data_IF_861949065103
#
_entry.id   IF_861949065103
#
_cell.length_a   1.000
_cell.length_b   1.000
_cell.length_c   1.000
_cell.angle_alpha   90.00
_cell.angle_beta   90.00
_cell.angle_gamma   90.00
#
_symmetry.space_group_name_H-M   'P 1'
#
loop_
_entity.id
_entity.type
_entity.pdbx_description
1 polymer ?
#
# COMPACT_ATOMS: atom_id res chain seq x y z
N UNK A 1 18.84 -23.69 8.24
CA UNK A 1 19.65 -23.52 7.46
C UNK A 1 19.58 -24.17 6.12
N UNK A 2 18.95 -25.38 6.18
CA UNK A 2 18.99 -26.57 4.94
C UNK A 2 18.57 -25.47 3.30
N UNK A 3 17.65 -24.81 3.80
CA UNK A 3 17.28 -23.55 2.57
C UNK A 3 18.11 -22.92 2.30
N UNK A 4 18.42 -22.28 3.16
CA UNK A 4 19.90 -21.08 2.53
C UNK A 4 20.56 -21.56 1.89
N UNK A 5 21.48 -22.81 2.17
CA UNK A 5 22.65 -23.36 1.95
C UNK A 5 22.38 -23.84 0.12
N UNK A 6 21.10 -24.71 0.14
CA UNK A 6 20.87 -24.52 -1.87
C UNK A 6 20.82 -23.50 -2.33
N UNK A 7 20.57 -22.10 -1.98
CA UNK A 7 21.23 -21.19 -2.85
C UNK A 7 22.36 -20.81 -3.38
N UNK A 8 23.52 -21.59 -1.82
CA UNK A 8 25.09 -21.34 -2.70
C UNK A 8 25.73 -22.64 -4.11
N UNK A 9 24.41 -23.62 -3.98
CA UNK A 9 25.09 -24.45 -4.41
C UNK A 9 24.27 -24.49 -5.42
N UNK A 10 22.87 -23.28 -5.86
CA UNK A 10 22.30 -23.50 -7.28
C UNK A 10 21.29 -24.11 -7.39
N UNK A 11 20.92 -25.02 -6.44
CA UNK A 11 19.84 -26.36 -6.34
C UNK A 11 18.86 -25.88 -6.15
N UNK A 12 17.45 -26.07 -7.04
CA UNK A 12 16.45 -25.67 -6.94
C UNK A 12 15.48 -27.07 -6.93
N UNK A 13 15.11 -27.64 -6.03
CA UNK A 13 14.17 -28.92 -6.12
C UNK A 13 12.96 -28.76 -6.64
N UNK A 14 13.16 -27.35 -6.32
CA UNK A 14 11.02 -27.12 -6.97
C UNK A 14 10.78 -26.32 -7.96
N UNK A 15 10.83 -26.55 -9.29
CA UNK A 15 10.92 -26.63 -10.37
C UNK A 15 9.48 -25.71 -10.89
N UNK A 16 9.22 -24.77 -11.25
CA UNK A 16 7.23 -24.14 -12.28
C UNK A 16 7.13 -25.11 -13.40
N UNK A 17 6.26 -25.53 -13.49
CA UNK A 17 6.08 -26.39 -15.11
C UNK A 17 5.67 -25.38 -15.55
N UNK A 18 5.27 -23.89 -15.49
CA UNK A 18 4.73 -22.92 -16.29
C UNK A 18 5.62 -22.08 -16.63
N UNK A 19 6.76 -22.33 -16.27
CA UNK A 19 8.23 -20.89 -16.56
C UNK A 19 9.38 -21.87 -16.26
N UNK A 20 10.52 -21.36 -16.50
CA UNK A 20 12.46 -21.83 -16.19
C UNK A 20 12.32 -21.48 -14.96
N UNK A 21 11.74 -21.05 -14.24
CA UNK A 21 12.19 -20.73 -12.75
C UNK A 21 12.38 -22.17 -11.44
N UNK A 22 13.17 -21.74 -10.62
CA UNK A 22 13.28 -23.08 -9.72
C UNK A 22 13.34 -22.34 -8.42
N UNK A 23 12.94 -22.90 -7.43
CA UNK A 23 12.32 -22.89 -5.69
C UNK A 23 13.30 -23.22 -4.79
N UNK A 24 13.86 -23.09 -3.82
CA UNK A 24 14.46 -23.81 -2.79
C UNK A 24 13.29 -24.21 -1.91
N UNK A 25 11.89 -23.82 -1.71
CA UNK A 25 10.85 -24.37 -1.05
C UNK A 25 9.31 -24.85 -2.22
N UNK A 26 9.29 -25.49 -1.60
CA UNK A 26 7.97 -25.76 -2.26
C UNK A 26 6.25 -24.70 -1.98
N UNK A 27 6.60 -24.03 -0.66
CA UNK A 27 5.29 -22.90 -0.24
C UNK A 27 6.18 -21.88 -1.38
N UNK A 28 7.18 -21.44 -1.53
CA UNK A 28 7.42 -20.34 -2.44
C UNK A 28 6.84 -20.73 -4.05
N UNK A 29 7.18 -21.99 -4.61
CA UNK A 29 6.95 -22.24 -5.84
C UNK A 29 5.31 -22.39 -6.25
N UNK A 30 4.30 -22.25 -5.02
CA UNK A 30 2.91 -22.66 -5.11
C UNK A 30 2.64 -20.83 -5.17
N UNK A 31 3.03 -20.45 -4.25
CA UNK A 31 2.96 -18.30 -4.10
C UNK A 31 3.64 -18.02 -5.58
N UNK A 32 4.33 -18.56 -6.34
CA UNK A 32 5.15 -17.92 -7.42
C UNK A 32 3.66 -18.40 -8.37
N UNK A 33 2.81 -19.90 -8.66
CA UNK A 33 2.19 -20.10 -9.68
C UNK A 33 1.22 -19.70 -9.40
N UNK A 34 0.56 -19.33 -8.24
CA UNK A 34 -0.36 -18.54 -7.66
C UNK A 34 -0.78 -17.08 -8.24
N UNK A 35 0.47 -16.51 -8.41
CA UNK A 35 0.67 -15.17 -8.29
C UNK A 35 1.10 -14.93 -9.75
N UNK A 36 1.47 -15.87 -10.67
CA UNK A 36 1.85 -15.15 -11.74
C UNK A 36 1.31 -15.84 -13.07
N UNK A 37 0.86 -17.32 -12.62
CA UNK A 37 0.12 -17.82 -13.35
C UNK A 37 -1.43 -18.03 -13.74
N UNK A 38 -1.99 -18.10 -12.34
CA UNK A 38 -3.11 -18.46 -12.25
C UNK A 38 -3.88 -17.19 -11.54
N UNK A 39 -3.04 -15.72 -11.40
CA UNK A 39 -3.56 -14.57 -11.20
C UNK A 39 -4.35 -14.20 -9.87
N UNK A 40 -4.40 -15.16 -8.90
CA UNK A 40 -5.54 -15.27 -7.75
C UNK A 40 -4.77 -14.46 -6.78
N UNK A 41 -5.82 -13.95 -6.31
CA UNK A 41 -5.75 -12.56 -5.00
C UNK A 41 -6.26 -12.67 -4.14
N UNK A 42 -5.52 -13.59 -2.89
CA UNK A 42 -5.60 -14.32 -1.74
C UNK A 42 -6.36 -13.43 -0.79
N UNK A 43 -5.85 -11.80 -0.95
CA UNK A 43 -5.85 -11.10 0.25
C UNK A 43 -6.97 -9.76 -0.22
N UNK A 44 -7.86 -10.17 0.40
CA UNK A 44 -9.02 -8.71 -0.19
C UNK A 44 -9.31 -7.38 0.95
N UNK A 45 -9.87 -6.63 0.42
CA UNK A 45 -9.80 -5.61 0.78
C UNK A 45 -10.99 -5.42 1.33
N UNK A 46 -11.47 -5.54 2.84
CA UNK A 46 -12.67 -5.36 3.37
C UNK A 46 -13.60 -4.41 3.65
N UNK A 47 -12.98 -3.24 3.13
CA UNK A 47 -13.69 -1.55 2.83
C UNK A 47 -13.69 -2.06 1.40
N UNK A 48 -13.52 -2.18 0.09
CA UNK A 48 -13.66 -2.25 -1.12
C UNK A 48 -13.60 -3.25 -2.18
N UNK A 49 -13.44 -4.52 -1.47
CA UNK A 49 -13.49 -5.71 -1.43
C UNK A 49 -12.36 -5.72 -2.76
N UNK A 50 -11.59 -4.62 -3.13
CA UNK A 50 -10.43 -5.00 -3.92
C UNK A 50 -9.28 -6.23 -3.48
N UNK A 51 -8.95 -6.71 -4.54
CA UNK A 51 -8.59 -8.22 -4.47
C UNK A 51 -6.57 -7.84 -4.51
N UNK A 52 -5.72 -8.59 -3.63
CA UNK A 52 -3.94 -8.53 -3.82
C UNK A 52 -3.79 -9.55 -3.91
N UNK A 53 -2.36 -10.03 -4.67
CA UNK A 53 -1.83 -11.28 -4.82
C UNK A 53 -0.86 -11.24 -3.62
N UNK A 54 -0.56 -10.18 -2.54
CA UNK A 54 0.43 -10.07 -1.32
C UNK A 54 -0.34 -9.63 -0.17
N UNK A 55 -0.09 -9.78 0.88
CA UNK A 55 -0.70 -8.68 2.04
C UNK A 55 0.11 -8.03 2.30
N UNK A 56 1.67 -7.63 2.18
CA UNK A 56 1.63 -6.03 2.06
C UNK A 56 1.86 -5.34 1.07
N UNK A 57 0.86 -5.75 0.19
CA UNK A 57 0.64 -4.57 -1.01
C UNK A 57 -1.07 -4.59 -0.35
N UNK A 58 -2.27 -5.13 0.58
CA UNK A 58 -3.06 -5.09 0.78
C UNK A 58 -3.07 -4.04 2.13
N UNK A 59 -1.99 -4.40 2.58
CA UNK A 59 -1.81 -3.51 4.01
C UNK A 59 -1.29 -1.99 3.35
N UNK A 60 -0.72 -1.83 2.48
CA UNK A 60 0.00 -0.55 2.01
C UNK A 60 -1.70 0.24 1.10
N UNK A 61 -2.78 -0.27 0.70
CA UNK A 61 -3.96 -0.17 0.14
C UNK A 61 -4.48 0.02 1.65
N UNK A 62 -4.62 -0.35 2.23
CA UNK A 62 -5.10 0.14 3.68
C UNK A 62 -5.29 1.28 4.15
N UNK A 63 -4.07 2.02 3.94
CA UNK A 63 -3.43 3.47 4.21
C UNK A 63 -4.16 4.13 3.47
N UNK A 64 -4.89 3.70 2.08
CA UNK A 64 -6.00 4.98 1.37
C UNK A 64 -6.66 5.46 2.02
N UNK A 65 -7.40 4.18 2.94
CA UNK A 65 -8.68 4.18 3.52
C UNK A 65 -8.57 5.10 4.67
N UNK A 66 -7.39 5.01 5.69
CA UNK A 66 -6.87 5.28 7.28
C UNK A 66 -6.16 6.51 6.45
N UNK A 67 -5.72 6.64 5.12
CA UNK A 67 -5.36 8.35 5.36
C UNK A 67 -3.53 8.46 5.49
N UNK A 68 -2.61 7.12 6.64
CA UNK A 68 -2.13 7.14 6.61
C UNK A 68 -0.52 7.07 5.79
N UNK A 69 0.12 7.81 6.91
CA UNK A 69 1.45 8.61 5.93
C UNK A 69 2.99 7.33 6.81
N UNK A 70 2.91 6.86 6.87
CA UNK A 70 4.43 6.86 7.87
C UNK A 70 5.68 7.12 7.58
N UNK A 71 5.78 7.59 6.43
CA UNK A 71 7.51 8.07 5.78
C UNK A 71 7.57 9.10 5.99
N UNK A 72 7.83 10.48 6.95
CA UNK A 72 7.97 11.66 6.79
C UNK A 72 9.67 10.96 5.95
N UNK A 73 9.66 12.57 5.06
CA UNK A 73 10.80 12.89 4.36
C UNK A 73 11.86 13.68 5.68
N UNK A 74 13.07 13.21 5.75
CA UNK A 74 14.03 13.34 6.81
C UNK A 74 14.75 14.77 6.36
N UNK A 75 14.37 15.71 5.30
CA UNK A 75 14.86 17.09 4.75
C UNK A 75 13.55 18.15 5.27
N UNK A 76 13.00 17.70 4.88
CA UNK A 76 10.98 18.28 4.92
C UNK A 76 10.17 18.14 5.66
N UNK A 77 10.48 17.31 6.34
CA UNK A 77 8.74 16.45 7.25
C UNK A 77 7.92 15.67 6.34
N UNK A 78 7.36 16.22 5.44
CA UNK A 78 6.33 16.14 4.28
C UNK A 78 6.00 14.36 4.45
N UNK A 79 5.08 13.73 4.41
CA UNK A 79 4.88 12.65 5.17
C UNK A 79 4.28 11.90 3.70
N UNK A 80 4.90 10.58 3.60
CA UNK A 80 4.22 9.59 2.57
C UNK A 80 3.58 8.46 2.97
N UNK A 81 2.40 7.62 1.99
CA UNK A 81 2.13 6.66 2.42
C UNK A 81 2.92 5.19 2.20
N UNK A 82 4.40 5.38 1.37
CA UNK A 82 5.20 4.31 0.79
C UNK A 82 6.75 4.99 1.18
N UNK A 83 7.45 4.45 1.39
CA UNK A 83 8.95 4.32 1.00
C UNK A 83 9.17 4.62 0.05
N UNK A 84 9.02 4.06 -1.33
CA UNK A 84 9.72 4.77 -2.27
C UNK A 84 9.16 5.68 -2.86
N UNK A 85 8.13 6.43 -2.83
CA UNK A 85 7.81 7.74 -2.69
C UNK A 85 8.31 8.83 -2.27
N UNK A 86 8.45 8.37 -0.63
CA UNK A 86 9.42 9.63 -0.20
C UNK A 86 10.92 9.15 -0.87
N UNK A 87 11.74 7.99 -0.97
CA UNK A 87 13.00 8.23 -1.46
C UNK A 87 12.72 8.95 -3.36
N UNK A 88 11.84 9.02 -4.20
CA UNK A 88 11.79 9.59 -5.26
C UNK A 88 11.95 11.01 -4.85
N UNK A 89 10.47 10.95 -3.63
CA UNK A 89 10.73 12.89 -3.49
C UNK A 89 11.97 13.43 -3.17
N UNK A 90 13.01 12.95 -2.23
CA UNK A 90 14.26 12.90 -1.76
C UNK A 90 15.24 13.46 -2.76
N UNK A 91 15.13 12.89 -3.90
CA UNK A 91 15.91 12.79 -5.10
C UNK A 91 15.68 13.58 -6.15
N UNK A 92 14.42 13.89 -6.07
CA UNK A 92 13.79 14.84 -7.35
C UNK A 92 13.45 16.55 -6.80
N UNK A 93 13.15 16.17 -5.55
CA UNK A 93 13.08 17.64 -4.83
C UNK A 93 14.14 18.17 -4.19
N UNK A 94 15.32 17.82 -3.64
CA UNK A 94 16.04 17.63 -2.61
C UNK A 94 17.37 17.34 -3.49
N UNK A 95 17.60 16.41 -4.25
CA UNK A 95 18.72 16.31 -5.00
C UNK A 95 19.51 15.34 -3.97
N UNK A 96 19.05 15.22 -3.30
CA UNK A 96 19.77 14.39 -2.14
C UNK A 96 20.17 12.65 -2.54
N UNK A 97 20.89 11.93 -2.24
CA UNK A 97 20.46 10.73 -2.12
C UNK A 97 19.77 10.05 -0.92
N UNK A 98 19.04 9.54 -1.27
CA UNK A 98 18.11 9.16 -0.57
C UNK A 98 18.80 7.62 0.89
N UNK A 99 19.82 6.89 0.54
CA UNK A 99 20.82 5.97 0.67
C UNK A 99 21.54 6.78 2.13
N UNK A 100 21.76 8.24 2.82
CA UNK A 100 22.37 8.64 3.52
C UNK A 100 21.09 8.68 4.93
N UNK A 101 20.12 8.62 4.46
CA UNK A 101 18.65 8.84 5.42
C UNK A 101 18.60 7.20 5.66
N UNK A 102 17.63 7.23 7.06
CA UNK A 102 17.16 6.23 7.67
C UNK A 102 15.96 6.49 7.58
N UNK A 103 15.43 5.92 6.67
CA UNK A 103 13.47 6.43 6.54
C UNK A 103 12.94 5.05 6.89
N UNK A 104 12.58 5.25 7.92
CA UNK A 104 11.96 3.65 8.44
C UNK A 104 10.12 4.17 8.65
N UNK A 105 9.73 3.06 8.71
CA UNK A 105 8.40 3.14 9.08
C UNK A 105 8.34 3.61 10.50
N UNK A 106 7.70 4.45 10.68
CA UNK A 106 7.06 5.11 12.21
C UNK A 106 6.22 4.88 12.62
N UNK A 107 5.26 3.81 13.55
CA UNK A 107 4.69 2.83 13.69
C UNK A 107 3.65 3.94 14.41
N UNK A 108 4.34 4.93 15.09
CA UNK A 108 3.40 6.16 16.06
C UNK A 108 2.20 6.92 14.68
N UNK A 109 2.52 6.91 13.50
CA UNK A 109 1.94 7.24 12.41
C UNK A 109 1.27 6.37 12.16
N UNK A 110 0.36 5.61 12.53
CA UNK A 110 -0.55 4.47 11.82
C UNK A 110 -1.30 4.45 12.80
N UNK A 111 -2.74 4.29 12.42
CA UNK A 111 -3.67 4.57 13.28
C UNK A 111 -4.52 2.95 13.26
N UNK A 112 -4.34 2.21 14.43
CA UNK A 112 -5.09 0.70 14.36
C UNK A 112 -6.45 0.77 13.35
N UNK A 113 -5.73 0.25 12.34
CA UNK A 113 -6.98 -0.20 11.40
C UNK A 113 -8.28 -0.61 12.64
N UNK A 114 -9.38 -0.33 12.56
CA UNK A 114 -10.87 -0.63 13.29
C UNK A 114 -10.50 -2.39 12.97
N UNK A 115 -10.55 -2.97 13.84
CA UNK A 115 -10.72 -4.60 14.27
C UNK A 115 -12.30 -4.47 13.30
N UNK A 116 -12.48 -4.47 12.08
CA UNK A 116 -13.95 -4.85 11.50
C UNK A 116 -14.19 -5.94 11.79
N UNK A 117 -14.61 -6.45 13.21
CA UNK A 117 -15.14 -7.72 13.71
C UNK A 117 -16.75 -7.40 13.56
N UNK A 118 -17.15 -8.10 12.18
CA UNK A 118 -18.37 -8.50 11.79
C UNK A 118 -19.47 -7.21 10.88
N UNK A 119 -19.72 -7.56 9.91
CA UNK A 119 -20.87 -7.03 8.80
C UNK A 119 -22.12 -6.34 10.06
N UNK A 120 -21.96 -5.84 10.99
CA UNK A 120 -23.11 -5.52 11.76
C UNK A 120 -23.49 -4.06 12.31
N UNK A 121 -22.19 -3.36 11.95
CA UNK A 121 -22.27 -1.68 12.49
C UNK A 121 -22.58 -0.94 11.34
N UNK A 122 -23.39 -0.97 10.48
CA UNK A 122 -24.22 -0.22 9.27
C UNK A 122 -24.93 0.55 9.45
N UNK A 123 -25.17 0.63 11.03
CA UNK A 123 -26.25 2.29 11.13
C UNK A 123 -26.26 3.07 12.47
N UNK A 124 -26.11 3.93 12.41
CA UNK A 124 -26.01 5.87 13.02
C UNK A 124 -24.85 6.07 12.53
N UNK A 125 -24.95 7.46 11.56
CA UNK A 125 -25.96 8.60 12.48
C UNK A 125 -25.83 9.58 11.33
N UNK A 126 -27.07 8.84 10.50
CA UNK A 126 -27.44 10.20 9.43
C UNK A 126 -29.58 10.69 10.12
N UNK A 127 -29.64 11.30 11.02
CA UNK A 127 -30.83 11.96 11.00
C UNK A 127 -30.82 13.29 11.78
N UNK A 128 -30.97 14.23 10.92
CA UNK A 128 -30.95 15.45 11.85
C UNK A 128 -30.22 16.91 10.82
N UNK A 129 -31.96 17.01 10.06
CA UNK A 129 -32.19 17.84 9.31
C UNK A 129 -31.75 19.43 9.72
N UNK A 130 -31.28 20.62 8.51
CA UNK A 130 -31.39 21.37 8.57
C UNK A 130 -31.05 22.20 7.09
N UNK A 131 -32.91 22.99 6.57
CA UNK A 131 -32.46 23.24 5.21
C UNK A 131 -32.44 24.89 5.53
N UNK A 132 -32.07 25.54 4.23
CA UNK A 132 -32.35 26.96 4.38
C UNK A 132 -30.87 27.98 4.76
N UNK A 133 -30.02 28.31 4.06
CA UNK A 133 -30.24 29.54 3.67
C UNK A 133 -29.14 30.38 1.84
N UNK A 134 -29.87 30.08 0.70
CA UNK A 134 -29.60 31.16 -0.21
C UNK A 134 -28.31 32.34 0.12
N UNK A 135 -27.20 32.14 -0.81
CA UNK A 135 -26.96 34.07 -0.98
C UNK A 135 -25.19 34.35 -1.01
N UNK A 136 -25.02 34.52 -1.70
CA UNK A 136 -24.18 35.98 -2.09
C UNK A 136 -23.19 36.37 -3.62
N UNK A 137 -23.94 36.27 -4.13
CA UNK A 137 -23.04 37.32 -5.39
C UNK A 137 -21.31 37.24 -5.62
N UNK A 138 -20.74 37.30 -6.46
CA UNK A 138 -20.34 38.32 -7.52
C UNK A 138 -18.55 38.29 -7.62
N UNK A 139 -18.05 38.45 -8.78
CA UNK A 139 -17.91 39.48 -9.20
C UNK A 139 -16.59 38.75 -10.22
N UNK A 140 -16.96 38.22 -11.40
CA UNK A 140 -16.10 38.98 -12.71
C UNK A 140 -14.61 38.72 -12.84
N UNK A 141 -14.23 38.59 -14.09
CA UNK A 141 -13.07 38.76 -14.35
C UNK A 141 -12.06 38.00 -15.80
N UNK A 142 -13.04 38.49 -16.86
CA UNK A 142 -12.71 38.10 -18.18
C UNK A 142 -11.22 37.28 -18.65
N UNK A 143 -11.58 36.34 -19.78
CA UNK A 143 -11.60 36.98 -21.29
C UNK A 143 -10.28 36.93 -21.57
N UNK A 144 -9.20 36.44 -22.55
CA UNK A 144 -9.95 36.13 -23.66
C UNK A 144 -8.48 35.04 -24.38
N UNK A 145 -8.29 34.31 -25.37
CA UNK A 145 -9.17 34.19 -26.85
C UNK A 145 -7.98 33.12 -26.89
#
# INVERSE_FOLDING_TARGET
MKYHLMRHEGMFPYNCPLCSNGYTANSVLQDHIRRKHTGEKPFECPVCNQGFKRKAHLDVHLRTHTGEKPYPCPVCDRPFRQRPDCLKHIRVIHGEDPSKFNIRFHPNMCVPFPQIVSVTDMELVLDGEDLMQTGFEGNQGLGNE
#
